data_IF_719007076619
#
_entry.id   IF_719007076619
#
_cell.length_a   1.000
_cell.length_b   1.000
_cell.length_c   1.000
_cell.angle_alpha   90.00
_cell.angle_beta   90.00
_cell.angle_gamma   90.00
#
_symmetry.space_group_name_H-M   'P 1'
#
loop_
_entity.id
_entity.type
_entity.pdbx_description
1 polymer ?
#
# COMPACT_ATOMS: atom_id res chain seq x y z
N UNK A 1 21.15 121.09 6.54
CA UNK A 1 19.77 120.24 7.05
C UNK A 1 19.50 119.00 6.19
N UNK A 2 20.13 117.57 6.86
CA UNK A 2 20.15 116.30 6.21
C UNK A 2 19.85 116.34 5.01
N UNK A 3 20.48 115.57 4.06
CA UNK A 3 20.42 113.80 4.46
C UNK A 3 21.65 113.03 3.21
N UNK A 4 22.02 112.32 4.01
CA UNK A 4 22.82 111.07 3.32
C UNK A 4 22.41 110.92 2.04
N UNK A 5 23.14 110.53 1.34
CA UNK A 5 22.94 109.13 0.19
C UNK A 5 24.48 109.48 -0.53
N UNK A 6 25.84 109.48 -0.48
CA UNK A 6 26.78 108.61 -1.37
C UNK A 6 26.48 106.90 -1.17
N UNK A 7 25.59 106.36 -1.78
CA UNK A 7 25.80 104.71 -1.93
C UNK A 7 24.90 105.22 -2.72
N UNK A 8 25.20 104.40 -4.28
CA UNK A 8 24.18 103.61 -5.15
C UNK A 8 25.25 103.29 -6.84
N UNK A 9 26.39 103.38 -6.79
CA UNK A 9 27.26 103.10 -7.39
C UNK A 9 27.78 101.70 -7.69
N UNK A 10 27.15 100.42 -6.42
CA UNK A 10 28.19 99.60 -6.00
C UNK A 10 26.52 98.28 -5.45
N UNK A 11 25.47 98.88 -6.20
CA UNK A 11 24.32 97.65 -5.76
C UNK A 11 23.43 97.83 -6.82
N UNK A 12 23.39 97.40 -7.64
CA UNK A 12 22.43 96.69 -8.65
C UNK A 12 22.99 96.09 -8.95
N UNK A 13 24.03 95.18 -8.80
CA UNK A 13 24.53 93.39 -9.29
C UNK A 13 23.90 92.78 -8.43
N UNK A 14 22.61 92.99 -8.02
CA UNK A 14 22.00 91.85 -7.28
C UNK A 14 20.61 92.57 -7.74
N UNK A 15 19.71 91.14 -7.57
CA UNK A 15 18.09 91.49 -8.05
C UNK A 15 18.06 91.71 -9.45
N UNK A 16 18.37 90.21 -10.45
CA UNK A 16 17.67 89.48 -11.35
C UNK A 16 18.05 88.32 -10.96
N UNK A 17 17.13 87.38 -10.00
CA UNK A 17 16.89 86.43 -9.60
C UNK A 17 17.48 85.72 -10.72
N UNK A 18 18.12 84.61 -10.21
CA UNK A 18 18.16 83.30 -10.92
C UNK A 18 17.39 82.42 -10.85
N UNK A 19 16.44 83.13 -12.01
CA UNK A 19 14.68 82.11 -11.45
C UNK A 19 14.63 81.75 -13.15
N UNK A 20 15.51 81.95 -14.01
CA UNK A 20 14.80 81.93 -15.75
C UNK A 20 15.99 82.03 -16.45
N UNK A 21 17.57 81.70 -15.94
CA UNK A 21 18.48 81.12 -16.43
C UNK A 21 18.97 79.75 -16.59
N UNK A 22 18.33 78.61 -16.71
CA UNK A 22 18.07 77.22 -17.46
C UNK A 22 18.79 76.51 -16.62
N UNK A 23 18.11 76.32 -15.57
CA UNK A 23 18.61 74.89 -14.40
C UNK A 23 17.86 73.41 -15.44
N UNK A 24 18.69 73.28 -16.16
CA UNK A 24 18.47 71.96 -17.04
C UNK A 24 17.43 71.34 -15.57
N UNK A 25 16.64 70.80 -15.98
CA UNK A 25 15.74 70.15 -14.57
C UNK A 25 16.66 69.08 -14.71
N UNK A 26 17.43 68.51 -13.33
CA UNK A 26 17.84 67.27 -13.62
C UNK A 26 16.71 66.15 -13.30
N UNK A 27 16.90 64.73 -13.96
CA UNK A 27 16.22 63.76 -14.06
C UNK A 27 16.04 63.33 -12.83
N UNK A 28 15.33 62.19 -12.73
CA UNK A 28 15.01 60.61 -11.39
C UNK A 28 16.49 60.17 -10.99
N UNK A 29 17.60 60.40 -12.27
CA UNK A 29 18.93 59.62 -12.05
C UNK A 29 20.14 61.05 -11.84
N UNK A 30 19.55 61.91 -11.42
CA UNK A 30 20.20 62.90 -11.37
C UNK A 30 21.34 63.63 -12.46
N UNK A 31 20.22 63.27 -13.52
CA UNK A 31 21.23 63.40 -15.13
C UNK A 31 20.41 64.85 -15.22
N UNK A 32 21.28 66.09 -15.26
CA UNK A 32 20.58 67.27 -15.89
C UNK A 32 20.44 67.30 -17.39
N UNK A 33 18.73 67.66 -18.02
CA UNK A 33 18.31 67.24 -19.29
C UNK A 33 18.15 65.44 -19.26
N UNK A 34 18.06 64.78 -18.66
CA UNK A 34 18.12 63.40 -18.62
C UNK A 34 16.74 63.27 -19.01
N UNK A 35 16.61 61.80 -19.62
CA UNK A 35 15.28 61.27 -19.65
C UNK A 35 14.60 59.85 -19.19
N UNK A 36 15.35 60.19 -17.72
CA UNK A 36 15.39 59.45 -16.96
C UNK A 36 15.98 57.59 -17.51
N UNK A 37 16.59 57.74 -18.31
CA UNK A 37 16.37 55.98 -19.30
C UNK A 37 18.04 55.87 -18.74
N UNK A 38 18.42 56.13 -18.21
CA UNK A 38 19.59 55.97 -17.61
C UNK A 38 20.38 55.33 -16.68
N UNK A 39 18.90 55.11 -15.31
CA UNK A 39 18.80 54.50 -14.47
C UNK A 39 17.63 53.69 -14.30
N UNK A 40 17.03 53.37 -15.48
CA UNK A 40 15.91 52.65 -15.34
C UNK A 40 16.17 51.06 -14.93
N UNK A 41 15.34 50.32 -14.29
CA UNK A 41 15.31 49.05 -13.86
C UNK A 41 14.52 48.31 -15.41
N UNK A 42 14.67 47.38 -15.21
CA UNK A 42 13.48 46.03 -16.40
C UNK A 42 12.28 46.37 -16.30
N UNK A 43 11.80 46.78 -15.12
CA UNK A 43 10.40 47.42 -15.10
C UNK A 43 10.13 48.91 -15.80
N UNK A 44 11.17 49.61 -16.20
CA UNK A 44 10.82 50.90 -16.62
C UNK A 44 11.00 51.96 -15.32
N UNK A 45 11.54 51.45 -14.18
CA UNK A 45 11.55 52.82 -13.12
C UNK A 45 12.87 52.93 -12.66
N UNK A 46 12.78 54.76 -12.68
CA UNK A 46 13.97 54.51 -12.47
C UNK A 46 14.76 54.35 -11.16
N UNK A 47 15.84 53.85 -10.78
CA UNK A 47 16.56 53.97 -9.66
C UNK A 47 15.47 52.62 -8.97
N UNK A 48 14.49 51.93 -9.80
CA UNK A 48 14.08 50.49 -9.20
C UNK A 48 14.96 49.61 -8.64
N UNK A 49 14.37 48.74 -7.88
CA UNK A 49 14.97 47.03 -7.61
C UNK A 49 14.52 46.06 -8.64
N UNK A 50 14.54 46.57 -9.88
CA UNK A 50 13.97 45.15 -11.08
C UNK A 50 13.00 44.42 -10.76
N UNK A 51 12.79 43.28 -11.17
CA UNK A 51 12.07 42.12 -11.22
C UNK A 51 12.47 41.42 -9.50
N UNK A 52 11.67 40.98 -8.79
CA UNK A 52 12.25 40.54 -7.54
C UNK A 52 12.04 38.41 -7.80
N UNK A 53 13.13 38.27 -6.82
CA UNK A 53 14.00 37.27 -6.64
C UNK A 53 12.21 35.82 -6.89
N UNK A 54 11.81 34.95 -7.93
CA UNK A 54 11.05 33.88 -7.82
C UNK A 54 9.78 34.55 -8.92
N UNK A 55 9.95 36.03 -9.47
CA UNK A 55 8.97 36.24 -10.24
C UNK A 55 9.70 36.80 -11.38
N UNK A 56 8.54 36.60 -12.44
CA UNK A 56 9.20 36.34 -14.15
C UNK A 56 8.96 37.79 -14.59
N UNK A 57 8.12 38.73 -14.25
CA UNK A 57 7.44 40.18 -15.09
C UNK A 57 7.38 41.01 -13.42
N UNK A 58 7.15 42.59 -13.78
CA UNK A 58 6.76 43.20 -13.09
C UNK A 58 5.58 43.60 -12.50
N UNK A 59 4.52 42.71 -13.03
CA UNK A 59 3.67 42.43 -12.62
C UNK A 59 3.01 41.08 -11.53
N UNK A 60 4.39 41.39 -10.95
CA UNK A 60 4.60 39.89 -9.73
C UNK A 60 4.04 38.43 -10.13
N UNK A 61 3.67 38.10 -11.71
CA UNK A 61 3.86 36.77 -12.13
C UNK A 61 5.19 35.91 -12.13
N UNK A 62 4.42 34.48 -11.57
CA UNK A 62 5.26 33.69 -11.79
C UNK A 62 5.73 32.49 -13.00
N UNK A 63 6.33 32.44 -13.18
CA UNK A 63 7.35 31.51 -14.25
C UNK A 63 6.28 30.33 -14.31
N UNK A 64 5.44 29.88 -15.02
CA UNK A 64 4.83 28.36 -15.15
C UNK A 64 5.74 27.91 -15.81
N UNK A 65 5.72 26.17 -15.54
CA UNK A 65 6.43 24.92 -15.61
C UNK A 65 6.30 24.94 -17.13
N UNK A 66 5.72 25.73 -18.16
CA UNK A 66 5.75 25.38 -19.50
C UNK A 66 6.91 26.80 -20.30
N UNK A 67 7.66 27.14 -18.76
CA UNK A 67 8.73 28.60 -19.49
C UNK A 67 7.64 29.88 -19.65
N UNK A 68 6.45 30.13 -19.71
CA UNK A 68 5.44 30.92 -19.99
C UNK A 68 5.53 31.71 -18.48
N UNK A 69 5.20 33.18 -18.40
CA UNK A 69 5.29 34.04 -17.25
C UNK A 69 4.14 34.42 -17.06
N UNK A 70 3.30 34.19 -15.97
CA UNK A 70 1.91 34.10 -15.08
C UNK A 70 0.94 33.24 -16.43
N UNK A 71 1.48 31.91 -16.44
CA UNK A 71 0.51 31.04 -17.15
C UNK A 71 -0.05 30.08 -16.33
N UNK A 72 0.04 30.06 -14.88
CA UNK A 72 -0.47 29.47 -13.29
C UNK A 72 -0.14 28.01 -14.19
N UNK A 73 0.30 27.58 -14.85
CA UNK A 73 1.06 25.83 -14.88
C UNK A 73 1.20 25.81 -14.11
N UNK A 74 1.14 24.44 -13.34
CA UNK A 74 2.28 23.98 -12.22
C UNK A 74 2.65 22.42 -12.85
N UNK A 75 3.65 22.07 -12.05
CA UNK A 75 3.82 20.54 -12.43
C UNK A 75 3.26 19.76 -11.13
N UNK A 76 2.65 18.92 -12.23
CA UNK A 76 1.90 17.03 -11.22
C UNK A 76 2.96 16.87 -10.26
N UNK A 77 2.57 15.73 -9.08
CA UNK A 77 3.27 14.74 -8.74
C UNK A 77 4.06 14.11 -9.69
N UNK A 78 3.90 14.12 -11.21
CA UNK A 78 4.84 12.86 -11.74
C UNK A 78 5.39 14.07 -12.75
N UNK A 79 5.96 15.75 -12.15
CA UNK A 79 6.90 16.11 -13.05
C UNK A 79 6.23 16.76 -13.89
N UNK A 80 5.34 16.62 -14.22
CA UNK A 80 4.56 16.81 -16.02
C UNK A 80 3.87 17.95 -15.48
N UNK A 81 4.33 19.16 -16.45
CA UNK A 81 3.93 20.21 -16.51
C UNK A 81 2.45 20.53 -16.39
N UNK A 82 1.45 21.06 -15.94
CA UNK A 82 0.14 21.28 -15.95
C UNK A 82 -0.44 19.72 -16.63
N UNK A 83 0.23 18.56 -15.73
CA UNK A 83 -0.44 17.40 -15.07
C UNK A 83 -2.02 17.11 -14.45
N UNK A 84 -2.11 16.13 -14.35
CA UNK A 84 -3.79 15.77 -13.50
C UNK A 84 -3.21 14.83 -12.44
N UNK A 85 -2.36 14.17 -12.50
CA UNK A 85 -1.94 13.07 -11.74
C UNK A 85 -1.63 13.32 -9.85
N UNK A 86 -2.45 12.82 -9.48
CA UNK A 86 -3.08 12.93 -8.07
C UNK A 86 -1.88 11.73 -7.02
N UNK A 87 -1.83 10.60 -7.82
CA UNK A 87 -0.52 9.59 -7.02
C UNK A 87 0.74 9.42 -7.53
N UNK A 88 1.88 9.07 -6.95
CA UNK A 88 3.19 9.01 -7.12
C UNK A 88 2.94 7.37 -8.20
N UNK A 89 2.18 6.63 -7.98
CA UNK A 89 1.93 5.24 -8.90
C UNK A 89 1.19 5.53 -10.06
N UNK A 90 0.83 7.21 -10.30
CA UNK A 90 0.33 6.89 -12.22
C UNK A 90 1.21 7.99 -12.46
N UNK A 91 2.40 7.50 -12.11
CA UNK A 91 3.84 8.16 -12.86
C UNK A 91 4.52 7.67 -13.84
N UNK A 92 4.56 6.16 -13.52
CA UNK A 92 4.94 5.17 -14.28
C UNK A 92 4.45 4.78 -15.82
N UNK A 93 3.15 5.29 -16.36
CA UNK A 93 2.79 5.13 -17.49
C UNK A 93 3.08 6.52 -18.35
N UNK A 94 3.82 6.17 -19.42
CA UNK A 94 3.55 7.62 -20.82
C UNK A 94 2.11 7.98 -20.93
N UNK A 95 0.83 7.12 -21.00
CA UNK A 95 -0.63 7.55 -20.79
C UNK A 95 -1.23 8.23 -19.60
N UNK A 96 -1.16 9.29 -19.23
CA UNK A 96 -1.96 9.65 -17.84
C UNK A 96 -3.37 9.17 -17.77
N UNK A 97 -4.02 8.81 -18.55
CA UNK A 97 -5.09 8.54 -18.37
C UNK A 97 -5.10 6.70 -18.09
N UNK A 98 -4.22 6.16 -17.91
CA UNK A 98 -3.46 4.93 -18.02
C UNK A 98 -3.02 4.60 -15.95
N UNK A 99 -3.39 4.02 -15.05
CA UNK A 99 -2.59 3.64 -13.71
C UNK A 99 -2.26 1.96 -13.93
N UNK A 100 -1.18 1.80 -13.32
CA UNK A 100 -0.49 0.87 -13.52
C UNK A 100 -1.63 -1.12 -12.82
N UNK A 101 -1.18 -1.70 -13.22
CA UNK A 101 -2.03 -2.84 -12.49
C UNK A 101 -1.37 -3.22 -11.51
N UNK A 102 -1.28 -4.64 -11.19
CA UNK A 102 -0.44 -5.34 -10.24
C UNK A 102 0.28 -6.43 -10.81
N UNK A 103 0.61 -6.16 -12.16
CA UNK A 103 1.28 -6.86 -12.65
C UNK A 103 3.04 -5.78 -13.08
N UNK A 104 2.45 -4.46 -12.93
CA UNK A 104 3.08 -3.24 -13.91
C UNK A 104 2.91 -3.06 -15.02
N UNK A 105 1.66 -3.35 -15.45
CA UNK A 105 1.53 -2.92 -16.94
C UNK A 105 0.62 -1.74 -16.87
N UNK A 106 1.01 -0.66 -17.46
CA UNK A 106 -0.56 0.66 -17.45
C UNK A 106 -1.64 0.34 -18.42
N UNK A 107 -2.86 0.73 -18.22
CA UNK A 107 -3.88 0.20 -18.58
C UNK A 107 -4.26 -1.39 -18.88
N UNK A 108 -3.53 -2.10 -17.75
CA UNK A 108 -3.72 -3.45 -17.62
C UNK A 108 -4.93 -3.67 -16.73
N UNK A 109 -5.16 -4.83 -16.37
CA UNK A 109 -6.75 -5.31 -15.96
C UNK A 109 -6.31 -6.15 -15.20
N UNK A 110 -5.31 -6.43 -14.27
CA UNK A 110 -4.75 -6.92 -13.68
C UNK A 110 -5.38 -6.80 -12.30
N UNK A 111 -5.66 -7.68 -11.20
CA UNK A 111 -6.28 -6.95 -10.05
C UNK A 111 -5.73 -7.79 -8.66
N UNK A 112 -5.25 -7.41 -7.90
CA UNK A 112 -4.43 -8.20 -6.57
C UNK A 112 -5.22 -8.99 -5.94
N UNK A 113 -5.65 -10.42 -5.70
CA UNK A 113 -6.34 -11.00 -4.89
C UNK A 113 -6.30 -10.69 -3.67
N UNK A 114 -7.37 -11.57 -2.49
CA UNK A 114 -7.39 -11.20 -1.13
C UNK A 114 -6.44 -11.67 -0.89
N UNK A 115 -5.52 -13.00 -0.98
CA UNK A 115 -4.37 -13.47 -0.72
C UNK A 115 -3.06 -12.36 -1.05
N UNK A 116 -3.11 -11.40 -1.66
CA UNK A 116 -2.03 -10.70 -2.29
C UNK A 116 -1.31 -10.75 -3.17
N UNK A 117 -2.54 -11.78 -4.23
CA UNK A 117 -1.76 -12.44 -5.75
C UNK A 117 -2.28 -11.37 -6.62
N UNK A 118 -1.53 -11.17 -7.79
CA UNK A 118 -1.99 -10.63 -8.90
C UNK A 118 -2.93 -11.52 -9.76
N UNK A 119 -3.84 -11.07 -10.50
CA UNK A 119 -4.86 -12.10 -11.09
C UNK A 119 -4.71 -13.62 -10.60
N UNK A 120 -4.79 -13.47 -9.12
CA UNK A 120 -4.97 -14.67 -8.42
C UNK A 120 -6.45 -15.15 -7.99
N UNK A 121 -6.76 -15.98 -7.42
CA UNK A 121 -8.12 -16.28 -7.50
C UNK A 121 -8.10 -17.21 -6.07
N UNK A 122 -8.02 -16.82 -4.88
CA UNK A 122 -7.45 -17.07 -3.47
C UNK A 122 -7.06 -18.54 -3.29
N UNK A 123 -6.61 -19.47 -4.10
CA UNK A 123 -6.57 -20.98 -3.79
C UNK A 123 -4.90 -20.59 -3.20
N UNK A 124 -4.24 -19.51 -3.24
CA UNK A 124 -2.71 -19.60 -2.39
C UNK A 124 -3.07 -19.28 -0.90
N UNK A 125 -4.57 -19.00 -0.19
CA UNK A 125 -4.60 -18.51 1.03
C UNK A 125 -5.46 -19.24 1.32
N UNK A 126 -6.50 -20.46 0.67
CA UNK A 126 -7.50 -20.97 0.92
C UNK A 126 -7.04 -22.12 1.22
N UNK A 127 -7.59 -22.90 2.47
CA UNK A 127 -7.13 -23.95 3.15
C UNK A 127 -7.50 -24.70 3.90
N UNK A 128 -7.38 -25.55 5.08
CA UNK A 128 -7.95 -26.57 5.95
C UNK A 128 -7.75 -25.77 7.10
N UNK A 129 -9.02 -25.33 8.01
CA UNK A 129 -9.27 -25.22 9.03
C UNK A 129 -9.60 -25.55 9.99
N UNK A 130 -9.66 -27.13 9.66
CA UNK A 130 -10.44 -28.30 10.83
C UNK A 130 -9.54 -28.67 11.65
N UNK A 131 -9.56 -27.91 12.68
CA UNK A 131 -8.07 -28.56 13.99
C UNK A 131 -7.94 -30.16 13.80
N UNK A 132 -6.85 -30.38 14.02
CA UNK A 132 -6.10 -32.05 14.21
C UNK A 132 -6.69 -32.31 12.43
N UNK A 133 -6.61 -31.81 11.30
CA UNK A 133 -6.16 -32.57 10.06
C UNK A 133 -5.09 -32.55 9.54
N UNK A 134 -4.25 -33.13 8.99
CA UNK A 134 -2.69 -33.69 8.18
C UNK A 134 -2.34 -31.92 8.34
N UNK A 135 -3.23 -31.27 7.04
CA UNK A 135 -3.09 -30.37 6.62
C UNK A 135 -3.70 -28.85 6.62
N UNK A 136 -4.06 -29.08 7.77
CA UNK A 136 -4.21 -27.87 9.21
C UNK A 136 -3.87 -26.82 8.99
N UNK A 137 -3.97 -25.85 8.80
CA UNK A 137 -2.87 -24.59 8.82
C UNK A 137 -3.76 -23.12 9.50
N UNK A 138 -3.21 -22.12 10.24
CA UNK A 138 -3.88 -21.18 10.93
C UNK A 138 -3.34 -20.20 9.98
N UNK A 139 -2.63 -19.90 9.23
CA UNK A 139 -2.09 -19.07 8.24
C UNK A 139 -2.93 -19.31 7.05
N UNK A 140 -3.97 -19.74 6.61
CA UNK A 140 -5.19 -19.56 5.31
C UNK A 140 -5.93 -18.65 6.04
N UNK A 141 -5.99 -17.68 4.97
CA UNK A 141 -7.43 -16.49 4.70
C UNK A 141 -8.80 -17.04 4.89
N UNK A 142 -8.61 -17.96 3.98
CA UNK A 142 -10.01 -18.47 3.44
C UNK A 142 -10.27 -20.39 3.91
N UNK A 143 -11.04 -20.67 4.86
CA UNK A 143 -11.43 -21.93 4.99
C UNK A 143 -12.36 -22.98 3.82
N UNK A 144 -11.07 -23.40 3.50
CA UNK A 144 -12.42 -25.02 3.34
C UNK A 144 -12.05 -26.19 3.53
N UNK A 145 -12.66 -26.79 4.28
CA UNK A 145 -12.92 -27.84 4.82
C UNK A 145 -13.05 -29.04 4.40
N UNK A 146 -13.47 -29.05 2.60
CA UNK A 146 -13.76 -30.35 1.56
C UNK A 146 -12.58 -30.65 1.20
N UNK A 147 -11.35 -30.20 1.29
CA UNK A 147 -9.66 -30.33 1.30
C UNK A 147 -8.87 -30.40 2.27
N UNK A 148 -9.77 -30.57 3.47
CA UNK A 148 -9.05 -31.08 4.48
C UNK A 148 -8.82 -32.73 4.55
N UNK A 149 -7.64 -32.98 5.21
CA UNK A 149 -6.88 -34.99 4.83
C UNK A 149 -6.24 -35.06 6.57
N UNK A 150 -6.32 -36.60 6.29
CA UNK A 150 -5.76 -36.93 7.31
C UNK A 150 -5.54 -38.63 6.58
N UNK A 151 -4.04 -38.29 6.64
CA UNK A 151 -2.78 -39.62 5.78
C UNK A 151 -3.29 -40.79 6.54
N UNK A 152 -4.11 -41.93 6.02
CA UNK A 152 -4.04 -43.03 6.88
C UNK A 152 -2.32 -43.77 7.43
N UNK A 153 -1.56 -43.72 6.80
CA UNK A 153 -0.34 -44.84 6.57
C UNK A 153 0.52 -43.87 8.46
N UNK A 154 0.48 -42.90 8.30
CA UNK A 154 1.32 -41.81 8.98
C UNK A 154 0.79 -41.32 10.20
N UNK A 155 -0.95 -41.51 10.16
CA UNK A 155 -1.29 -40.48 10.86
C UNK A 155 -2.42 -41.39 11.69
N UNK A 156 -3.54 -42.36 10.94
CA UNK A 156 -4.24 -43.27 12.05
C UNK A 156 -3.65 -44.97 11.82
N UNK A 157 -2.59 -45.13 11.28
CA UNK A 157 -1.97 -46.83 11.61
C UNK A 157 -1.27 -46.57 12.59
N UNK A 158 -0.39 -45.68 12.64
CA UNK A 158 1.00 -45.00 13.76
C UNK A 158 -0.34 -44.67 15.06
N UNK A 159 -1.23 -44.90 15.20
CA UNK A 159 -1.65 -44.93 16.41
C UNK A 159 -2.25 -46.17 16.59
N UNK A 160 -2.82 -46.29 15.47
CA UNK A 160 -3.12 -47.94 16.03
C UNK A 160 -2.01 -49.04 16.26
N UNK A 161 -0.72 -48.81 15.68
CA UNK A 161 0.20 -49.36 15.63
C UNK A 161 1.02 -49.56 17.31
N UNK A 162 0.93 -48.56 17.68
CA UNK A 162 1.32 -47.97 18.66
C UNK A 162 0.65 -48.50 20.20
N UNK A 163 -0.71 -48.30 20.15
CA UNK A 163 -2.00 -48.60 20.86
C UNK A 163 -2.51 -49.80 20.79
N UNK A 164 -3.02 -50.22 19.65
CA UNK A 164 -4.07 -51.40 19.66
C UNK A 164 -3.40 -52.52 18.99
N UNK A 165 -2.35 -52.96 18.04
CA UNK A 165 -1.85 -53.89 17.25
C UNK A 165 -1.49 -54.95 17.58
N UNK A 166 -0.57 -54.58 18.99
CA UNK A 166 -0.26 -55.38 19.49
C UNK A 166 -1.20 -56.84 20.18
N UNK A 167 -2.36 -56.44 20.49
CA UNK A 167 -3.54 -56.91 21.33
C UNK A 167 -4.65 -57.34 19.97
N UNK A 168 -4.96 -56.37 18.78
CA UNK A 168 -5.79 -56.48 17.51
C UNK A 168 -4.90 -56.68 16.25
N UNK A 169 -3.82 -57.84 16.31
CA UNK A 169 -3.08 -58.21 15.21
C UNK A 169 -3.85 -59.40 14.67
N UNK A 170 -5.99 -60.09 14.61
CA UNK A 170 -6.33 -61.24 14.24
C UNK A 170 -6.72 -61.54 15.38
N UNK A 171 -5.93 -61.64 16.44
CA UNK A 171 -6.03 -62.37 17.60
C UNK A 171 -6.97 -62.03 18.63
N UNK A 172 -7.56 -61.09 18.95
CA UNK A 172 -8.85 -60.41 19.68
C UNK A 172 -9.58 -59.83 18.31
N UNK A 173 -10.43 -60.61 18.43
CA UNK A 173 -11.57 -60.56 17.22
C UNK A 173 -11.58 -59.71 15.91
N UNK A 174 -11.09 -58.40 16.22
CA UNK A 174 -10.64 -57.35 15.00
C UNK A 174 -9.11 -57.41 14.64
N UNK A 175 -9.02 -56.96 13.08
CA UNK A 175 -7.41 -56.80 12.62
C UNK A 175 -7.33 -55.25 12.49
N UNK A 176 -6.30 -54.54 12.96
CA UNK A 176 -5.83 -53.24 12.66
C UNK A 176 -4.95 -53.44 12.36
N UNK A 177 -3.95 -54.23 12.05
CA UNK A 177 -3.10 -54.16 11.06
C UNK A 177 -2.66 -53.06 9.90
N UNK A 178 -3.66 -53.51 9.43
CA UNK A 178 -3.30 -53.04 7.63
C UNK A 178 -4.90 -52.31 7.58
N UNK A 179 -4.89 -51.46 6.88
CA UNK A 179 -5.75 -50.49 6.01
C UNK A 179 -7.05 -51.27 5.23
N UNK A 180 -6.46 -52.40 4.57
CA UNK A 180 -7.40 -53.29 4.19
C UNK A 180 -8.15 -53.99 5.17
N UNK A 181 -7.49 -54.42 6.25
CA UNK A 181 -8.70 -55.20 7.04
C UNK A 181 -8.91 -54.07 8.19
N UNK A 182 -8.94 -53.24 8.43
CA UNK A 182 -9.72 -52.17 8.79
C UNK A 182 -10.93 -52.01 8.48
N UNK A 183 -10.79 -51.52 6.76
CA UNK A 183 -12.39 -51.31 6.19
C UNK A 183 -12.66 -52.75 5.97
N UNK A 184 -11.97 -53.96 6.10
CA UNK A 184 -13.05 -55.50 5.36
C UNK A 184 -13.96 -55.45 6.97
N UNK A 185 -13.37 -55.38 8.15
CA UNK A 185 -13.83 -55.34 9.47
C UNK A 185 -15.27 -54.52 9.30
N UNK A 186 -16.14 -54.75 9.77
CA UNK A 186 -17.49 -53.94 9.36
C UNK A 186 -17.56 -52.74 10.89
N UNK A 187 -16.44 -51.91 11.36
CA UNK A 187 -15.71 -51.39 12.47
C UNK A 187 -15.88 -50.17 11.79
N UNK A 188 -16.18 -49.71 10.77
CA UNK A 188 -15.73 -48.26 10.14
C UNK A 188 -17.12 -48.17 9.40
N UNK A 189 -17.58 -47.22 9.47
CA UNK A 189 -18.96 -46.36 8.55
C UNK A 189 -18.33 -45.13 7.75
N UNK A 190 -17.63 -45.13 6.88
CA UNK A 190 -16.85 -44.33 6.32
C UNK A 190 -17.76 -42.78 5.96
N UNK A 191 -17.14 -41.47 6.33
CA UNK A 191 -18.33 -40.52 6.18
C UNK A 191 -19.09 -40.64 7.87
N UNK A 192 -19.05 -41.37 8.30
CA UNK A 192 -20.31 -41.14 9.79
C UNK A 192 -18.88 -42.00 11.10
N UNK A 193 -18.34 -41.15 11.73
CA UNK A 193 -17.61 -41.63 12.81
C UNK A 193 -18.07 -41.88 13.78
N UNK A 194 -19.52 -41.39 14.14
CA UNK A 194 -20.37 -41.02 15.50
C UNK A 194 -20.83 -42.47 15.29
N UNK A 195 -21.15 -43.11 14.35
CA UNK A 195 -21.63 -44.71 14.04
C UNK A 195 -20.62 -46.05 13.93
N UNK A 196 -19.76 -45.31 13.51
CA UNK A 196 -18.06 -46.47 13.46
C UNK A 196 -18.19 -46.69 14.89
N UNK A 197 -18.09 -48.35 14.78
CA UNK A 197 -17.68 -49.18 15.88
C UNK A 197 -16.70 -48.80 17.11
N UNK A 198 -15.52 -48.27 16.34
CA UNK A 198 -13.72 -48.32 16.42
C UNK A 198 -13.91 -46.88 17.42
N UNK A 199 -14.70 -46.08 16.50
CA UNK A 199 -14.90 -45.00 17.39
C UNK A 199 -15.38 -44.41 18.41
N UNK A 200 -16.82 -45.35 18.65
CA UNK A 200 -17.44 -45.36 19.71
C UNK A 200 -16.58 -46.20 20.94
N UNK A 201 -15.91 -47.07 20.72
CA UNK A 201 -14.98 -47.71 21.41
C UNK A 201 -13.61 -46.93 21.93
N UNK A 202 -13.28 -46.44 20.97
CA UNK A 202 -11.92 -45.50 21.82
C UNK A 202 -12.58 -44.46 22.31
N UNK A 203 -13.85 -43.78 22.09
CA UNK A 203 -14.56 -42.62 22.81
C UNK A 203 -15.47 -42.94 24.21
N UNK A 204 -15.32 -44.05 24.55
CA UNK A 204 -16.28 -44.63 25.60
C UNK A 204 -16.78 -44.70 25.34
N UNK A 205 -17.87 -44.56 24.43
CA UNK A 205 -19.53 -44.60 23.83
C UNK A 205 -19.96 -46.07 23.47
N UNK A 206 -19.34 -47.08 23.71
CA UNK A 206 -20.01 -48.08 23.06
C UNK A 206 -20.50 -49.20 24.00
N UNK A 207 -19.97 -48.85 25.39
CA UNK A 207 -20.68 -49.66 26.92
C UNK A 207 -19.59 -50.38 27.30
N UNK A 208 -18.68 -50.94 25.73
CA UNK A 208 -17.26 -52.17 25.78
C UNK A 208 -16.66 -51.57 27.02
N UNK A 209 -16.11 -51.49 27.28
CA UNK A 209 -14.53 -51.32 28.26
C UNK A 209 -13.44 -52.43 27.56
N UNK A 210 -13.04 -51.45 26.65
CA UNK A 210 -12.21 -52.09 25.98
C UNK A 210 -10.62 -52.14 26.61
N UNK A 211 -10.28 -53.60 27.20
CA UNK A 211 -9.01 -53.63 28.00
C UNK A 211 -7.67 -53.47 26.78
N UNK A 212 -6.54 -52.77 27.61
CA UNK A 212 -6.14 -52.08 29.06
C UNK A 212 -6.98 -51.06 29.42
N UNK A 213 -7.42 -50.42 30.52
CA UNK A 213 -7.61 -49.74 30.86
C UNK A 213 -7.42 -48.01 30.76
N UNK A 214 -6.16 -47.75 30.17
CA UNK A 214 -5.24 -46.55 29.31
C UNK A 214 -6.45 -46.22 28.53
N UNK A 215 -6.39 -44.67 28.67
CA UNK A 215 -7.60 -44.29 27.64
C UNK A 215 -6.53 -43.19 26.67
N UNK A 216 -6.80 -43.75 24.88
CA UNK A 216 -6.18 -42.74 24.12
C UNK A 216 -6.63 -41.59 24.58
N UNK A 217 -5.67 -40.74 23.88
CA UNK A 217 -5.54 -39.56 24.26
C UNK A 217 -6.59 -38.76 23.08
N UNK A 218 -7.05 -37.55 24.15
CA UNK A 218 -8.48 -36.63 22.81
C UNK A 218 -8.18 -36.42 21.51
N UNK A 219 -6.59 -35.91 21.50
CA UNK A 219 -5.62 -35.51 19.60
C UNK A 219 -6.00 -36.80 18.54
N UNK A 220 -5.58 -37.87 19.49
CA UNK A 220 -5.71 -39.28 18.72
C UNK A 220 -7.03 -39.45 18.26
N UNK A 221 -7.81 -39.71 19.50
CA UNK A 221 -9.34 -39.81 19.33
C UNK A 221 -9.83 -39.47 18.56
N UNK A 222 -9.78 -37.76 18.59
CA UNK A 222 -10.43 -36.61 17.25
C UNK A 222 -9.87 -36.68 16.37
N UNK A 223 -8.57 -37.26 15.88
CA UNK A 223 -8.30 -37.47 14.17
C UNK A 223 -8.57 -38.74 13.98
N UNK A 224 -8.89 -39.41 14.60
CA UNK A 224 -9.50 -41.26 13.88
C UNK A 224 -10.72 -40.60 13.41
N UNK A 225 -11.39 -39.86 14.83
CA UNK A 225 -12.72 -38.82 14.03
C UNK A 225 -12.66 -38.61 12.50
N UNK A 226 -12.10 -37.46 12.78
CA UNK A 226 -11.85 -36.92 11.59
C UNK A 226 -11.54 -37.63 10.26
N UNK A 227 -10.36 -38.83 10.23
CA UNK A 227 -10.52 -39.76 9.07
C UNK A 227 -11.78 -39.94 8.80
N UNK A 228 -12.20 -40.69 10.08
CA UNK A 228 -13.64 -41.61 9.66
C UNK A 228 -14.46 -40.35 8.80
N UNK A 229 -14.69 -39.40 9.39
CA UNK A 229 -15.96 -38.46 9.09
C UNK A 229 -15.48 -37.90 6.95
N UNK A 230 -13.92 -37.89 7.16
CA UNK A 230 -13.62 -37.67 5.97
C UNK A 230 -13.59 -38.76 4.38
N UNK A 231 -13.95 -40.04 4.81
CA UNK A 231 -14.56 -41.32 4.28
C UNK A 231 -13.77 -41.82 4.10
N UNK A 232 -12.71 -42.12 5.21
CA UNK A 232 -12.03 -43.55 5.48
C UNK A 232 -10.87 -43.61 4.62
N UNK A 233 -10.33 -42.54 3.76
CA UNK A 233 -9.35 -43.05 2.87
C UNK A 233 -8.32 -43.80 3.02
N UNK A 234 -7.56 -43.66 2.46
CA UNK A 234 -6.06 -44.77 2.72
C UNK A 234 -5.01 -42.96 2.09
#
# INVERSE_FOLDING_TARGET
MFSFRYFKLFLLFILISCSDLFLSEVDECGIPGGDNTSCMDECGVPNGDGISEGYCDCEYNIMGCDGECGSEKTYDICGICNGSSMNESDCNCENILETLDCLGECGGTAVIDECGVCNGNNSTCTGCMIFGSDNYSSNFIFGDNEICSIDYNSSIQTVLDNHCVSCHAGSYGVNLESFSNLMSENIIIAGDSTNSLLWKVISGNSGYPMPPTYTLDNLSIHKIALWIQFGANQ
#
